data_IF_213111081895
#
_entry.id   IF_213111081895
#
_cell.length_a   1.000
_cell.length_b   1.000
_cell.length_c   1.000
_cell.angle_alpha   90.00
_cell.angle_beta   90.00
_cell.angle_gamma   90.00
#
_symmetry.space_group_name_H-M   'P 1'
#
loop_
_entity.id
_entity.type
_entity.pdbx_description
1 polymer ?
#
# COMPACT_ATOMS: atom_id res chain seq x y z
N UNK A 1 -1.85 -9.62 6.94
CA UNK A 1 -0.99 -8.05 7.02
C UNK A 1 -0.42 -7.96 5.98
N UNK A 2 0.37 -8.57 6.09
CA UNK A 2 2.09 -8.85 5.24
C UNK A 2 1.80 -9.20 3.85
N UNK A 3 1.11 -10.24 3.67
CA UNK A 3 0.48 -10.81 2.20
C UNK A 3 -0.05 -9.25 1.20
N UNK A 4 -0.81 -9.05 2.17
CA UNK A 4 -1.60 -7.89 1.97
C UNK A 4 -0.65 -6.50 1.38
N UNK A 5 0.49 -6.25 2.40
CA UNK A 5 1.22 -5.53 2.03
C UNK A 5 2.19 -5.64 0.56
N UNK A 6 2.41 -7.02 0.43
CA UNK A 6 3.33 -7.20 -0.66
C UNK A 6 2.41 -7.12 -1.85
N UNK A 7 0.98 -7.42 -2.04
CA UNK A 7 0.15 -6.61 -3.14
C UNK A 7 -0.19 -5.67 -3.32
N UNK A 8 -0.41 -5.28 -2.34
CA UNK A 8 -0.85 -3.65 -2.52
C UNK A 8 0.19 -2.56 -2.65
N UNK A 9 1.38 -2.92 -2.40
CA UNK A 9 2.77 -2.16 -2.69
C UNK A 9 3.34 -2.90 -3.96
N UNK A 10 2.83 -3.74 -4.73
CA UNK A 10 3.26 -4.35 -6.10
C UNK A 10 3.22 -3.24 -7.56
N UNK A 11 4.21 -2.80 -7.84
CA UNK A 11 4.27 -1.57 -8.41
C UNK A 11 4.72 -1.85 -9.54
N UNK A 12 6.23 -3.03 -9.89
CA UNK A 12 6.13 -3.53 -10.92
C UNK A 12 5.23 -4.42 -11.65
N UNK A 13 4.70 -5.54 -10.99
CA UNK A 13 4.07 -6.14 -12.24
C UNK A 13 3.10 -5.74 -13.04
N UNK A 14 2.02 -4.88 -12.56
CA UNK A 14 1.09 -3.71 -12.53
C UNK A 14 1.46 -2.89 -14.10
N UNK A 15 2.71 -2.36 -13.55
CA UNK A 15 3.07 -1.26 -14.20
C UNK A 15 3.59 -1.95 -15.90
N UNK A 16 3.89 -3.39 -16.25
CA UNK A 16 3.88 -3.96 -16.97
C UNK A 16 3.11 -4.51 -18.04
N UNK A 17 1.82 -4.99 -16.77
CA UNK A 17 1.31 -5.79 -17.76
C UNK A 17 0.05 -5.17 -17.74
N UNK A 18 -0.43 -4.09 -17.39
CA UNK A 18 -2.10 -3.51 -17.10
C UNK A 18 -2.08 -2.15 -18.41
N UNK A 19 -2.31 -2.19 -19.36
CA UNK A 19 -2.30 -0.80 -20.02
C UNK A 19 -3.83 -0.35 -20.15
N UNK A 20 -4.57 -0.31 -19.28
CA UNK A 20 -5.57 0.26 -19.39
C UNK A 20 -5.35 1.13 -18.04
N UNK A 21 -5.65 2.66 -18.08
CA UNK A 21 -5.70 3.65 -17.30
C UNK A 21 -6.68 3.12 -15.78
N UNK A 22 -7.97 2.97 -16.42
CA UNK A 22 -8.87 2.52 -15.26
C UNK A 22 -9.02 1.30 -14.49
N UNK A 23 -7.68 0.74 -14.59
CA UNK A 23 -7.43 -0.49 -13.84
C UNK A 23 -6.28 -0.72 -13.26
N UNK A 24 -5.44 0.57 -13.52
CA UNK A 24 -4.01 1.00 -12.65
C UNK A 24 -4.09 0.92 -11.45
N UNK A 25 -3.50 0.06 -10.42
CA UNK A 25 -3.52 0.37 -9.46
C UNK A 25 -3.11 1.60 -8.54
N UNK A 26 -3.42 2.02 -7.47
CA UNK A 26 -2.94 3.78 -6.82
C UNK A 26 -1.78 3.65 -7.45
N UNK A 27 -0.89 2.29 -6.38
CA UNK A 27 0.69 2.90 -6.37
C UNK A 27 1.25 2.98 -7.76
N UNK A 28 0.52 2.60 -8.71
CA UNK A 28 1.12 3.26 -10.39
C UNK A 28 0.63 4.28 -11.14
N UNK A 29 -0.38 4.82 -10.27
CA UNK A 29 -0.97 5.88 -10.80
C UNK A 29 -0.17 7.18 -9.88
N UNK A 30 -0.24 7.19 -9.05
CA UNK A 30 0.95 7.96 -7.87
C UNK A 30 2.20 8.15 -8.79
N UNK A 31 2.90 6.61 -9.42
CA UNK A 31 4.33 7.08 -9.77
C UNK A 31 3.80 8.03 -10.92
N UNK A 32 2.65 8.04 -11.65
CA UNK A 32 2.43 8.78 -12.91
C UNK A 32 2.76 9.96 -12.89
N UNK A 33 1.99 10.52 -11.92
CA UNK A 33 2.26 11.89 -11.43
C UNK A 33 3.61 12.64 -11.34
N UNK A 34 4.39 11.22 -11.36
CA UNK A 34 5.76 12.41 -11.56
C UNK A 34 5.98 12.80 -13.56
N UNK A 35 6.41 13.89 -13.45
CA UNK A 35 5.77 14.56 -14.76
C UNK A 35 7.13 14.75 -15.13
N UNK A 36 7.66 14.82 -16.42
CA UNK A 36 9.10 15.43 -16.91
C UNK A 36 8.96 16.93 -17.06
N UNK A 37 7.79 17.41 -16.79
CA UNK A 37 7.77 19.11 -16.65
C UNK A 37 7.80 19.63 -15.41
N UNK A 38 7.83 18.83 -14.06
CA UNK A 38 7.68 19.44 -13.13
C UNK A 38 6.57 18.34 -12.14
N UNK A 39 7.41 18.35 -10.82
CA UNK A 39 6.65 17.51 -10.22
C UNK A 39 5.53 17.90 -8.94
N UNK A 40 4.28 18.08 -9.26
CA UNK A 40 3.12 18.25 -8.37
C UNK A 40 3.55 17.50 -6.75
N UNK A 41 4.22 18.05 -5.88
CA UNK A 41 4.54 17.40 -4.59
C UNK A 41 3.54 16.96 -3.61
N UNK A 42 2.01 18.22 -4.12
CA UNK A 42 0.68 18.32 -3.19
C UNK A 42 0.67 16.69 -3.73
N UNK A 43 0.04 16.81 -4.93
CA UNK A 43 -0.92 15.51 -5.55
C UNK A 43 0.15 13.89 -5.38
N UNK A 44 1.31 14.02 -5.25
CA UNK A 44 2.15 12.97 -4.50
C UNK A 44 1.92 12.75 -3.14
N UNK A 45 2.10 13.57 -2.72
CA UNK A 45 1.99 13.39 -1.32
C UNK A 45 0.21 12.98 -0.61
N UNK A 46 -0.50 13.55 -1.45
CA UNK A 46 -2.15 13.09 -1.27
C UNK A 46 -1.89 11.80 -1.45
N UNK A 47 -1.76 11.27 -2.58
CA UNK A 47 -1.80 9.81 -3.28
C UNK A 47 -0.82 9.06 -2.31
N UNK A 48 -0.35 9.24 -1.72
CA UNK A 48 0.54 8.61 -1.12
C UNK A 48 0.06 8.05 -0.36
N UNK A 49 -1.09 9.38 1.02
CA UNK A 49 -1.33 9.34 2.16
C UNK A 49 -2.76 8.69 1.87
N UNK A 50 -3.30 8.35 0.80
CA UNK A 50 -4.44 7.64 0.65
C UNK A 50 -4.17 6.00 0.30
N UNK A 51 -2.44 5.91 -0.20
CA UNK A 51 -2.24 4.47 0.01
C UNK A 51 -2.03 3.69 0.88
N UNK A 52 -1.99 5.15 2.49
CA UNK A 52 -1.89 3.87 3.34
C UNK A 52 -2.96 3.89 3.90
N UNK A 53 -4.15 4.42 3.41
CA UNK A 53 -5.75 4.34 4.39
C UNK A 53 -6.16 3.05 4.47
N UNK A 54 -6.21 1.81 3.11
CA UNK A 54 -6.30 0.54 3.38
C UNK A 54 -5.12 -0.29 4.15
N UNK A 55 -4.42 0.15 4.03
CA UNK A 55 -3.40 -0.32 5.29
C UNK A 55 -3.33 -0.36 6.55
N UNK A 56 -3.91 1.02 7.16
CA UNK A 56 -4.26 1.29 8.48
C UNK A 56 -5.69 0.85 9.14
N UNK A 57 -6.72 0.83 7.79
CA UNK A 57 -7.90 -0.43 7.93
C UNK A 57 -7.59 -1.88 8.38
N UNK A 58 -7.26 -2.61 7.29
CA UNK A 58 -6.98 -3.34 7.66
C UNK A 58 -6.02 -3.95 9.02
N UNK A 59 -4.72 -3.00 9.31
CA UNK A 59 -4.02 -3.06 10.75
C UNK A 59 -4.74 -3.08 12.30
N UNK A 60 -5.77 -1.69 12.11
CA UNK A 60 -6.72 -1.19 13.42
C UNK A 60 -7.86 -3.09 13.47
N UNK A 61 -8.17 -3.48 12.23
CA UNK A 61 -9.00 -4.60 12.20
C UNK A 61 -8.11 -5.90 12.80
N UNK A 62 -7.06 -6.16 12.40
CA UNK A 62 -6.27 -7.31 12.65
C UNK A 62 -5.45 -7.10 13.94
N UNK A 63 -5.76 -5.61 14.52
CA UNK A 63 -4.53 -5.30 15.90
C UNK A 63 -5.05 -6.13 17.18
N UNK A 64 -6.14 -7.05 17.34
CA UNK A 64 -6.34 -7.63 18.33
C UNK A 64 -5.57 -8.94 18.09
N UNK A 65 -5.77 -9.41 17.15
CA UNK A 65 -5.21 -10.92 16.47
C UNK A 65 -3.38 -10.80 16.97
N UNK A 66 -2.83 -9.30 16.48
CA UNK A 66 -1.43 -9.26 16.89
C UNK A 66 -0.95 -9.01 17.67
N UNK A 67 -1.58 -8.43 18.73
CA UNK A 67 -1.49 -8.72 20.19
C UNK A 67 -1.44 -9.86 20.56
N UNK A 68 -2.70 -10.76 20.71
CA UNK A 68 -2.55 -12.08 21.13
C UNK A 68 -1.56 -13.01 20.51
N UNK A 69 -1.19 -12.87 19.13
CA UNK A 69 -0.04 -13.75 18.43
C UNK A 69 1.13 -13.15 19.07
N UNK A 70 1.57 -11.94 19.83
CA UNK A 70 2.99 -11.61 20.28
C UNK A 70 2.72 -12.22 21.57
N UNK A 71 1.71 -12.18 22.38
CA UNK A 71 1.29 -12.84 23.72
C UNK A 71 1.70 -14.08 23.53
N UNK A 72 1.11 -15.10 22.61
CA UNK A 72 1.52 -16.42 23.17
C UNK A 72 2.59 -16.81 22.45
N UNK A 73 3.69 -16.15 21.90
CA UNK A 73 4.83 -16.40 21.29
C UNK A 73 5.92 -16.30 22.55
N UNK A 74 5.30 -15.36 23.32
CA UNK A 74 6.04 -15.18 24.47
C UNK A 74 6.05 -16.08 25.90
N UNK A 75 5.41 -16.31 26.08
CA UNK A 75 4.95 -18.00 26.96
C UNK A 75 5.20 -19.10 26.27
N UNK A 76 5.80 -19.14 25.77
CA UNK A 76 6.41 -20.42 25.31
C UNK A 76 8.03 -20.84 25.04
N UNK A 77 8.83 -19.69 25.53
CA UNK A 77 10.27 -19.85 26.55
C UNK A 77 10.44 -20.31 27.60
#
# INVERSE_FOLDING_TARGET
>A
LITFLGTWNNYIGPQIIIKSPEMLPLSVAVAQLRSEYGQDYGMLMAGTLISIVPVMGLFLMLQREFIEGLSSGAVKG
#
